data_IF_220455210060
#
_entry.id   IF_220455210060
#
_cell.length_a   1.000
_cell.length_b   1.000
_cell.length_c   1.000
_cell.angle_alpha   90.00
_cell.angle_beta   90.00
_cell.angle_gamma   90.00
#
_symmetry.space_group_name_H-M   'P 1'
#
loop_
_entity.id
_entity.type
_entity.pdbx_description
1 polymer ?
#
# COMPACT_ATOMS: atom_id res chain seq x y z
N UNK A 1 -6.62 22.20 28.22
CA UNK A 1 -5.35 21.13 28.53
C UNK A 1 -5.19 20.81 27.56
N UNK A 2 -3.46 20.36 27.56
CA UNK A 2 -2.89 19.69 26.25
C UNK A 2 -3.09 18.69 26.03
N UNK A 3 -3.42 18.36 24.38
CA UNK A 3 -3.83 16.66 23.99
C UNK A 3 -2.83 15.69 24.13
N UNK A 4 -2.52 14.31 24.44
CA UNK A 4 -1.76 13.45 24.40
C UNK A 4 -1.86 12.80 22.75
N UNK A 5 -0.78 12.60 22.37
CA UNK A 5 -0.06 11.75 21.24
C UNK A 5 0.71 10.60 20.97
N UNK A 6 0.02 9.78 21.45
CA UNK A 6 0.61 8.75 21.20
C UNK A 6 1.31 8.06 20.06
N UNK A 7 2.27 8.31 19.61
CA UNK A 7 3.42 8.17 18.31
C UNK A 7 3.78 6.26 18.73
N UNK A 8 3.01 5.54 18.03
CA UNK A 8 3.26 3.99 18.00
C UNK A 8 3.99 3.76 16.99
N UNK A 9 5.50 4.10 16.59
CA UNK A 9 5.84 3.47 15.45
C UNK A 9 7.40 3.69 15.53
N UNK A 10 8.24 2.77 14.74
CA UNK A 10 9.67 3.02 14.54
C UNK A 10 10.07 4.05 13.74
N UNK A 11 10.58 5.29 14.41
CA UNK A 11 11.09 6.33 14.01
C UNK A 11 12.70 6.72 13.92
N UNK A 12 12.75 7.70 13.39
CA UNK A 12 13.98 8.19 13.88
C UNK A 12 14.23 9.19 14.35
N UNK A 13 15.65 9.51 14.59
CA UNK A 13 15.70 11.24 15.54
C UNK A 13 15.06 12.25 15.47
N UNK A 14 15.39 12.36 13.69
CA UNK A 14 15.21 13.44 12.82
C UNK A 14 13.32 13.45 13.03
N UNK A 15 12.84 12.14 12.63
CA UNK A 15 11.60 12.22 12.56
C UNK A 15 10.88 12.63 13.94
N UNK A 16 11.40 12.11 15.30
CA UNK A 16 10.68 12.28 16.36
C UNK A 16 11.26 14.06 16.62
N UNK A 17 12.16 14.71 16.40
CA UNK A 17 12.55 16.17 16.36
C UNK A 17 11.35 16.85 15.56
N UNK A 18 10.91 16.53 14.56
CA UNK A 18 10.00 17.11 14.06
C UNK A 18 8.50 16.83 14.03
N UNK A 19 8.07 15.89 14.68
CA UNK A 19 6.85 15.75 15.45
C UNK A 19 7.07 16.68 16.78
N UNK A 20 8.34 16.52 17.54
CA UNK A 20 8.13 17.61 19.20
C UNK A 20 8.12 18.81 18.67
N UNK A 21 8.41 19.55 17.24
CA UNK A 21 8.19 20.85 17.19
C UNK A 21 7.31 21.37 16.74
N UNK A 22 6.08 20.26 16.64
CA UNK A 22 4.27 21.13 16.82
C UNK A 22 4.28 21.06 18.43
N UNK A 23 3.68 22.65 18.39
CA UNK A 23 3.66 22.37 20.15
C UNK A 23 2.00 22.74 20.27
N UNK A 24 1.70 22.61 21.61
CA UNK A 24 0.67 22.55 22.26
C UNK A 24 0.03 20.84 22.59
N UNK A 25 1.16 19.72 22.23
CA UNK A 25 0.48 18.50 22.43
C UNK A 25 1.57 18.04 23.57
N UNK A 26 1.24 16.83 24.03
CA UNK A 26 2.43 16.46 25.12
C UNK A 26 2.48 14.85 24.02
N UNK A 27 3.66 14.46 24.12
CA UNK A 27 4.11 13.32 23.25
C UNK A 27 4.95 12.29 23.84
N UNK A 28 4.39 10.76 23.87
CA UNK A 28 4.75 9.50 23.83
C UNK A 28 5.55 8.77 22.96
N UNK A 29 6.28 8.20 22.66
CA UNK A 29 6.90 7.25 21.81
C UNK A 29 7.28 5.90 22.30
N UNK A 30 6.31 5.49 21.11
CA UNK A 30 6.61 3.56 21.53
C UNK A 30 6.53 2.91 20.35
N UNK A 31 6.65 1.85 20.35
CA UNK A 31 6.43 0.60 19.15
C UNK A 31 5.75 -0.38 19.60
N UNK A 32 4.81 -1.07 18.29
CA UNK A 32 3.85 -2.48 18.61
C UNK A 32 4.53 -2.85 19.55
N UNK A 33 5.50 -3.50 19.54
CA UNK A 33 6.45 -4.54 20.70
C UNK A 33 6.24 -4.09 22.33
N UNK A 34 6.55 -2.75 22.41
CA UNK A 34 6.77 -2.46 23.59
C UNK A 34 5.60 -1.20 24.42
N UNK A 35 4.44 -0.79 23.49
CA UNK A 35 3.56 -0.14 23.80
C UNK A 35 2.89 -1.20 25.00
N UNK A 36 2.23 -0.17 25.85
CA UNK A 36 1.47 -0.47 26.94
C UNK A 36 0.29 -0.43 27.33
N UNK A 37 -0.70 -0.41 28.17
CA UNK A 37 -1.92 -0.20 28.32
C UNK A 37 -2.19 0.92 28.90
N UNK A 38 -0.75 1.60 29.79
CA UNK A 38 -0.63 3.16 30.39
C UNK A 38 -1.13 3.67 29.18
N UNK A 39 0.28 3.77 28.05
CA UNK A 39 0.10 4.12 26.75
C UNK A 39 -1.14 4.46 26.58
N UNK A 40 -1.89 3.34 25.81
CA UNK A 40 -2.97 3.95 25.25
C UNK A 40 -4.07 4.52 26.12
N UNK A 41 -4.57 4.48 27.40
CA UNK A 41 -5.49 4.77 28.12
C UNK A 41 -4.95 6.05 28.38
N UNK A 42 -3.89 6.83 27.85
CA UNK A 42 -3.04 7.95 28.20
C UNK A 42 -3.44 9.23 27.00
N UNK A 43 -3.46 8.12 25.71
CA UNK A 43 -3.50 8.62 24.77
C UNK A 43 -4.90 9.48 24.27
N UNK A 44 -4.75 10.88 23.95
CA UNK A 44 -6.32 11.19 23.34
C UNK A 44 -6.12 10.99 21.90
N UNK A 45 -4.60 10.98 21.11
CA UNK A 45 -4.32 10.54 19.50
C UNK A 45 -3.55 9.02 19.66
N UNK A 46 -3.83 8.28 18.58
CA UNK A 46 -3.09 7.63 18.35
C UNK A 46 -2.64 7.73 16.89
N UNK A 47 -0.72 8.02 16.23
CA UNK A 47 0.06 7.62 15.27
C UNK A 47 0.83 6.42 15.32
N UNK A 48 0.03 5.53 13.95
CA UNK A 48 0.90 4.29 14.23
C UNK A 48 -0.21 2.94 14.58
N UNK A 49 0.27 2.14 14.31
CA UNK A 49 -0.39 0.61 14.82
C UNK A 49 -0.59 0.19 16.30
N UNK A 50 -1.03 1.14 16.83
CA UNK A 50 -0.79 0.14 18.45
C UNK A 50 -1.63 -0.79 18.56
N UNK A 51 -1.37 -2.10 18.85
CA UNK A 51 -1.92 -2.97 18.94
C UNK A 51 -3.62 -2.99 19.56
N UNK A 52 -4.43 -4.11 18.86
CA UNK A 52 -6.05 -4.04 19.04
C UNK A 52 -6.54 -4.20 20.30
N UNK A 53 -5.76 -5.01 21.28
CA UNK A 53 -5.91 -5.71 22.73
C UNK A 53 -5.51 -4.04 23.31
N UNK A 54 -4.90 -3.71 22.79
CA UNK A 54 -4.41 -2.47 23.93
C UNK A 54 -5.17 -1.24 23.65
N UNK A 55 -5.41 -0.69 22.21
CA UNK A 55 -6.16 0.53 22.22
C UNK A 55 -7.97 -0.21 22.15
N UNK A 56 -8.27 -1.07 22.32
CA UNK A 56 -9.76 -1.14 22.95
C UNK A 56 -10.21 -1.21 24.39
N UNK A 57 -9.23 -0.85 24.89
CA UNK A 57 -8.96 -0.21 26.24
C UNK A 57 -9.20 1.39 26.55
N UNK A 58 -8.72 1.85 25.57
CA UNK A 58 -9.13 3.38 25.69
C UNK A 58 -10.56 3.99 24.90
N UNK A 59 -11.59 4.66 25.82
CA UNK A 59 -12.72 4.92 25.57
C UNK A 59 -12.72 6.38 25.53
N UNK A 60 -12.08 6.96 24.90
CA UNK A 60 -11.72 8.44 24.92
C UNK A 60 -11.07 8.91 23.71
N UNK A 61 -10.37 8.22 22.54
CA UNK A 61 -9.75 7.89 21.40
C UNK A 61 -10.23 9.23 20.91
N UNK A 62 -9.93 9.72 20.69
CA UNK A 62 -11.10 10.98 19.71
C UNK A 62 -10.09 10.94 17.53
N UNK A 63 -8.67 10.75 17.92
CA UNK A 63 -8.28 10.23 16.50
C UNK A 63 -7.46 9.33 16.15
N UNK A 64 -7.29 8.57 15.53
CA UNK A 64 -6.35 6.68 15.07
C UNK A 64 -5.98 7.02 13.74
N UNK A 65 -4.76 7.36 13.60
CA UNK A 65 -4.08 7.29 12.50
C UNK A 65 -3.47 6.41 12.35
N UNK A 66 -3.85 5.30 11.17
CA UNK A 66 -2.83 3.97 10.93
C UNK A 66 -1.67 3.84 9.95
N UNK A 67 -0.96 3.29 10.47
CA UNK A 67 0.23 3.95 9.36
C UNK A 67 0.35 2.80 8.36
N UNK A 68 -1.09 1.70 7.69
CA UNK A 68 -1.12 1.20 7.10
C UNK A 68 -1.85 1.20 6.29
N UNK A 69 -2.51 1.14 4.91
CA UNK A 69 -3.51 1.52 4.03
C UNK A 69 -4.31 0.97 4.11
N UNK A 70 -4.58 -0.63 4.74
CA UNK A 70 -6.01 -0.92 5.45
C UNK A 70 -6.26 -1.11 6.73
N UNK A 71 -6.85 -0.17 7.48
CA UNK A 71 -7.07 -0.13 8.82
C UNK A 71 -8.19 -1.15 9.48
N UNK A 72 -8.44 -2.03 8.39
CA UNK A 72 -9.88 -3.35 8.62
C UNK A 72 -10.05 -3.68 10.39
N UNK A 73 -9.07 -4.03 11.07
CA UNK A 73 -8.95 -4.94 12.40
C UNK A 73 -9.19 -3.64 13.30
N UNK A 74 -8.83 -2.27 12.62
CA UNK A 74 -9.25 -1.28 14.05
C UNK A 74 -10.83 -0.79 13.91
N UNK A 75 -11.37 -0.96 12.60
CA UNK A 75 -13.28 -1.02 12.04
C UNK A 75 -13.99 -1.66 12.87
N UNK A 76 -13.26 -2.74 13.40
CA UNK A 76 -14.15 -3.95 13.98
C UNK A 76 -15.06 -3.07 15.39
N UNK A 77 -16.42 -3.44 15.45
CA UNK A 77 -17.18 -2.80 16.39
C UNK A 77 -16.50 -3.35 17.71
N UNK A 78 -16.68 -2.39 18.26
CA UNK A 78 -15.64 -2.16 20.02
C UNK A 78 -14.53 -2.24 20.22
N UNK A 79 -13.95 -1.68 18.84
CA UNK A 79 -12.01 -1.86 18.94
C UNK A 79 -12.01 -0.09 19.06
N UNK A 80 -12.23 0.75 18.52
CA UNK A 80 -12.31 2.07 18.40
C UNK A 80 -13.53 2.85 19.61
N UNK A 81 -13.79 4.21 20.10
CA UNK A 81 -14.59 4.62 20.64
C UNK A 81 -15.60 5.03 19.56
N UNK A 82 -17.11 5.06 20.06
CA UNK A 82 -17.66 5.87 19.09
C UNK A 82 -17.50 7.64 18.78
N UNK A 83 -17.58 8.16 17.93
CA UNK A 83 -16.75 9.01 17.25
C UNK A 83 -15.55 9.52 16.81
N UNK A 84 -14.67 8.42 17.35
CA UNK A 84 -13.24 8.30 17.27
C UNK A 84 -12.81 8.63 15.42
N UNK A 85 -12.33 9.74 15.22
CA UNK A 85 -11.55 9.73 13.69
C UNK A 85 -10.65 8.94 13.44
N UNK A 86 -10.67 7.96 12.18
CA UNK A 86 -9.97 7.01 11.55
C UNK A 86 -9.64 7.74 10.49
N UNK A 87 -8.22 8.03 10.48
CA UNK A 87 -7.30 7.95 9.04
C UNK A 87 -6.51 6.93 8.80
N UNK A 88 -6.27 6.70 7.92
CA UNK A 88 -4.84 5.53 6.89
C UNK A 88 -4.00 6.10 6.09
N UNK A 89 -3.01 5.42 5.78
CA UNK A 89 -1.74 5.60 4.77
C UNK A 89 -1.70 5.30 3.66
N UNK A 90 -3.20 5.59 3.02
CA UNK A 90 -3.42 5.64 1.51
C UNK A 90 -2.66 7.10 0.38
N UNK A 91 -1.90 6.06 -0.33
CA UNK A 91 -1.44 7.13 -0.76
C UNK A 91 0.47 7.14 -0.79
N UNK A 92 1.14 6.49 0.41
CA UNK A 92 1.82 6.48 1.23
C UNK A 92 2.58 5.20 0.21
N UNK A 93 2.07 3.94 -0.43
CA UNK A 93 2.51 3.14 -0.41
C UNK A 93 2.51 2.83 -2.08
N UNK A 94 2.11 3.53 -2.72
CA UNK A 94 1.91 3.33 -4.44
C UNK A 94 3.69 3.22 -5.49
N UNK A 95 4.06 4.23 -4.77
CA UNK A 95 5.35 4.42 -5.30
C UNK A 95 6.30 3.02 -5.23
N UNK A 96 6.56 2.84 -4.03
CA UNK A 96 7.32 1.31 -3.58
C UNK A 96 7.23 0.04 -3.83
N UNK A 97 5.46 -0.21 -3.74
CA UNK A 97 4.91 -1.37 -4.49
C UNK A 97 4.77 -1.63 -5.66
N UNK A 98 4.55 -0.71 -6.55
CA UNK A 98 4.29 -0.21 -7.84
C UNK A 98 5.72 -0.86 -8.65
N UNK A 99 6.82 -0.49 -8.14
CA UNK A 99 8.08 -0.51 -8.33
C UNK A 99 8.70 -1.78 -8.02
N UNK A 100 8.44 -2.49 -6.82
CA UNK A 100 8.35 -4.02 -6.58
C UNK A 100 7.76 -4.72 -7.33
N UNK A 101 6.51 -4.52 -7.84
CA UNK A 101 5.31 -5.58 -8.30
C UNK A 101 6.27 -5.63 -10.28
N UNK A 102 6.74 -4.55 -10.73
CA UNK A 102 7.68 -4.64 -12.19
C UNK A 102 8.55 -5.15 -11.80
N UNK A 103 9.39 -5.05 -10.96
CA UNK A 103 10.88 -5.75 -10.55
C UNK A 103 10.83 -7.11 -10.49
N UNK A 104 9.24 -7.67 -10.03
CA UNK A 104 8.83 -9.38 -9.52
C UNK A 104 8.40 -9.40 -11.38
N UNK A 105 7.84 -8.65 -12.12
CA UNK A 105 7.29 -8.72 -13.19
C UNK A 105 8.50 -8.99 -14.38
N UNK A 106 8.95 -8.26 -14.37
CA UNK A 106 10.58 -8.05 -15.08
C UNK A 106 11.43 -9.35 -14.94
N UNK A 107 11.80 -10.00 -13.63
CA UNK A 107 12.15 -10.75 -13.22
C UNK A 107 11.76 -12.34 -13.36
N UNK A 108 10.56 -12.12 -13.80
CA UNK A 108 9.92 -13.59 -14.16
C UNK A 108 10.08 -13.84 -15.62
N UNK A 109 9.51 -12.29 -16.42
CA UNK A 109 9.62 -12.30 -17.85
C UNK A 109 11.23 -12.70 -18.66
N UNK A 110 12.01 -12.65 -17.40
CA UNK A 110 13.46 -12.60 -18.10
C UNK A 110 14.03 -13.85 -17.27
N UNK A 111 13.27 -14.48 -16.83
CA UNK A 111 13.70 -15.77 -16.32
C UNK A 111 15.33 -15.84 -15.23
N UNK A 112 14.89 -14.53 -14.43
CA UNK A 112 16.37 -13.95 -13.86
C UNK A 112 16.57 -15.27 -12.39
N UNK A 113 15.10 -15.79 -11.75
CA UNK A 113 15.61 -16.96 -11.07
C UNK A 113 16.61 -17.98 -11.70
N UNK A 114 16.06 -18.67 -12.90
CA UNK A 114 16.78 -19.64 -13.47
C UNK A 114 18.20 -19.61 -13.68
N UNK A 115 18.73 -17.89 -14.23
CA UNK A 115 19.78 -17.74 -14.40
C UNK A 115 20.76 -17.54 -13.46
N UNK A 116 20.25 -16.84 -12.43
CA UNK A 116 20.88 -16.75 -11.03
C UNK A 116 21.09 -18.42 -10.52
N UNK A 117 19.84 -19.27 -10.57
CA UNK A 117 20.57 -20.80 -10.28
C UNK A 117 21.61 -21.04 -11.03
N UNK A 118 21.95 -20.69 -12.28
CA UNK A 118 22.27 -21.15 -13.13
C UNK A 118 24.07 -20.83 -13.48
N UNK A 119 23.95 -19.31 -12.42
CA UNK A 119 24.89 -18.72 -12.29
C UNK A 119 25.83 -19.37 -11.08
N UNK A 120 24.82 -19.92 -10.08
CA UNK A 120 25.31 -20.28 -8.81
C UNK A 120 26.00 -21.59 -9.55
N UNK A 121 25.54 -22.82 -10.12
CA UNK A 121 25.92 -23.73 -10.41
C UNK A 121 27.45 -23.84 -11.70
N UNK A 122 28.11 -22.37 -11.54
CA UNK A 122 28.69 -21.84 -12.50
C UNK A 122 28.41 -22.94 -14.37
N UNK A 123 27.61 -22.73 -14.79
CA UNK A 123 26.68 -23.42 -15.85
C UNK A 123 25.77 -22.21 -16.38
N UNK A 124 26.74 -22.10 -17.82
CA UNK A 124 26.19 -21.22 -19.06
C UNK A 124 24.86 -22.47 -19.96
N UNK A 125 23.71 -21.86 -19.64
CA UNK A 125 22.38 -22.75 -19.83
C UNK A 125 21.57 -21.39 -20.49
N UNK A 126 21.47 -21.15 -21.30
CA UNK A 126 20.31 -20.74 -22.00
C UNK A 126 19.05 -21.52 -22.22
N UNK A 127 17.71 -20.99 -21.42
CA UNK A 127 16.66 -21.74 -21.75
C UNK A 127 15.93 -21.97 -22.68
N UNK A 128 16.72 -21.71 -24.12
CA UNK A 128 16.48 -22.23 -25.35
C UNK A 128 14.66 -21.59 -25.81
N UNK A 129 14.26 -20.82 -25.56
CA UNK A 129 13.28 -19.65 -26.41
C UNK A 129 13.66 -18.37 -25.97
N UNK A 130 12.33 -17.76 -26.94
CA UNK A 130 12.60 -16.42 -26.53
C UNK A 130 11.83 -16.20 -25.04
N UNK A 131 12.53 -15.42 -24.53
CA UNK A 131 12.37 -14.20 -22.88
C UNK A 131 11.03 -13.20 -23.33
N UNK A 132 10.18 -13.78 -22.64
CA UNK A 132 9.02 -12.44 -22.57
C UNK A 132 9.42 -10.60 -22.44
N UNK A 133 8.83 -9.87 -23.15
CA UNK A 133 9.13 -8.66 -23.03
C UNK A 133 6.94 -8.02 -22.08
N UNK A 134 7.97 -6.35 -21.58
CA UNK A 134 6.75 -5.67 -21.03
C UNK A 134 6.12 -4.76 -22.28
N UNK A 135 6.89 -4.64 -23.23
CA UNK A 135 6.35 -3.99 -24.65
C UNK A 135 5.63 -4.67 -25.29
N UNK A 136 4.26 -4.63 -25.39
CA UNK A 136 3.57 -5.12 -26.53
C UNK A 136 2.55 -6.50 -25.49
N UNK A 137 2.53 -6.31 -23.84
CA UNK A 137 2.14 -7.20 -23.21
C UNK A 137 0.58 -6.29 -23.19
N UNK A 138 0.00 -7.02 -22.67
CA UNK A 138 -1.76 -6.78 -22.36
C UNK A 138 -1.74 -7.02 -20.84
N UNK A 139 -1.90 -5.90 -19.74
CA UNK A 139 -2.00 -6.01 -18.73
C UNK A 139 -3.42 -5.42 -17.92
N UNK A 140 -4.11 -6.79 -17.09
CA UNK A 140 -5.26 -6.24 -16.34
C UNK A 140 -5.13 -5.94 -15.09
N UNK A 141 -5.15 -4.48 -14.63
CA UNK A 141 -5.10 -4.31 -13.29
C UNK A 141 -6.65 -3.97 -12.48
N UNK A 142 -6.82 -5.14 -11.96
CA UNK A 142 -8.13 -5.54 -11.08
C UNK A 142 -8.06 -4.52 -9.73
N UNK A 143 -8.58 -2.98 -9.58
CA UNK A 143 -8.49 -2.59 -8.80
C UNK A 143 -7.12 -0.89 -9.20
N UNK A 144 -8.34 0.03 -9.50
CA UNK A 144 -7.15 1.28 -10.02
C UNK A 144 -7.44 2.08 -8.78
N UNK A 145 -6.71 1.80 -7.21
CA UNK A 145 -6.42 2.78 -6.25
C UNK A 145 -4.91 3.26 -6.69
N UNK A 146 -4.58 3.77 -5.40
CA UNK A 146 -3.13 4.06 -5.41
C UNK A 146 -2.20 3.18 -5.89
N UNK A 147 -2.03 2.19 -5.80
CA UNK A 147 -1.21 1.08 -5.63
C UNK A 147 -1.32 0.35 -7.66
N UNK A 148 -2.41 0.00 -7.92
CA UNK A 148 -3.01 -0.14 -9.07
C UNK A 148 -2.76 1.04 -10.53
N UNK A 149 -2.69 2.32 -9.71
CA UNK A 149 -2.61 3.15 -11.11
C UNK A 149 -1.21 3.46 -11.06
N UNK A 150 -0.51 3.24 -9.57
CA UNK A 150 0.71 3.82 -10.06
C UNK A 150 1.80 2.69 -10.68
N UNK A 151 1.57 1.44 -10.61
CA UNK A 151 1.95 0.22 -11.25
C UNK A 151 1.37 0.56 -13.10
N UNK A 152 0.13 0.48 -13.29
CA UNK A 152 -0.54 0.84 -14.41
C UNK A 152 0.26 1.86 -15.04
N UNK A 153 0.50 3.34 -14.79
CA UNK A 153 0.86 4.07 -15.45
C UNK A 153 2.54 3.33 -15.80
N UNK A 154 2.95 2.73 -14.97
CA UNK A 154 4.66 2.66 -15.35
C UNK A 154 4.86 1.20 -16.22
N UNK A 155 3.61 0.26 -16.53
CA UNK A 155 3.83 -0.25 -17.37
C UNK A 155 3.21 -0.03 -18.67
N UNK A 156 2.17 1.17 -18.89
CA UNK A 156 2.21 1.59 -20.25
C UNK A 156 3.65 2.39 -20.68
N UNK A 157 4.26 3.15 -19.84
CA UNK A 157 5.70 4.03 -20.19
C UNK A 157 6.62 2.48 -20.63
N UNK A 158 6.20 1.22 -20.40
CA UNK A 158 7.33 0.69 -20.94
C UNK A 158 6.71 -0.34 -22.13
N UNK A 159 5.32 0.53 -22.39
CA UNK A 159 4.69 -0.10 -23.73
C UNK A 159 3.89 -1.24 -23.65
N UNK A 160 3.14 -1.33 -22.64
CA UNK A 160 2.16 -2.12 -22.43
C UNK A 160 0.56 -1.31 -22.83
N UNK A 161 -0.27 -2.83 -22.97
CA UNK A 161 -1.43 -1.92 -23.42
C UNK A 161 -2.25 -2.37 -21.80
N UNK A 162 -2.72 -1.14 -20.98
CA UNK A 162 -3.13 -0.91 -19.83
C UNK A 162 -4.88 -1.44 -19.51
N UNK A 163 -5.54 -1.95 -19.33
CA UNK A 163 -7.11 -2.03 -18.69
C UNK A 163 -7.10 -2.61 -17.66
N UNK A 164 -7.84 -1.35 -17.13
CA UNK A 164 -8.02 -1.33 -15.47
C UNK A 164 -9.43 -1.88 -15.28
N UNK A 165 -9.52 -2.12 -13.51
CA UNK A 165 -10.83 -2.36 -13.59
C UNK A 165 -11.15 -1.57 -12.25
N UNK A 166 -12.68 -0.93 -11.78
CA UNK A 166 -12.78 -0.60 -10.85
C UNK A 166 -13.96 -0.48 -10.22
N UNK A 167 -14.88 -0.54 -8.76
CA UNK A 167 -15.71 -1.23 -8.72
C UNK A 167 -16.70 0.22 -8.86
N UNK A 168 -15.93 1.86 -8.41
CA UNK A 168 -16.89 2.48 -8.79
C UNK A 168 -16.54 3.37 -9.48
N UNK A 169 -17.68 4.01 -9.97
CA UNK A 169 -17.14 5.00 -11.96
C UNK A 169 -17.05 6.41 -11.43
N UNK A 170 -16.05 6.52 -12.05
CA UNK A 170 -15.42 8.06 -11.69
C UNK A 170 -16.35 8.94 -12.48
N UNK A 171 -17.39 9.76 -11.84
CA UNK A 171 -17.65 10.79 -12.75
C UNK A 171 -16.98 11.54 -13.82
N UNK A 172 -18.25 11.64 -14.76
CA UNK A 172 -17.50 12.41 -16.07
C UNK A 172 -16.29 13.79 -15.86
N UNK A 173 -16.95 14.15 -14.96
CA UNK A 173 -16.57 15.81 -15.29
C UNK A 173 -14.82 15.70 -13.62
N UNK A 174 -14.61 14.34 -13.53
CA UNK A 174 -12.83 14.53 -13.10
C UNK A 174 -12.32 13.28 -13.93
N UNK A 175 -13.06 12.98 -15.25
CA UNK A 175 -12.11 12.43 -16.32
C UNK A 175 -11.12 13.02 -17.22
N UNK A 176 -10.64 13.75 -16.59
CA UNK A 176 -9.45 13.22 -17.63
C UNK A 176 -8.41 11.98 -16.98
N UNK A 177 -9.07 10.66 -17.67
CA UNK A 177 -8.25 9.58 -17.47
C UNK A 177 -7.41 10.06 -18.56
N UNK A 178 -6.22 9.67 -18.09
CA UNK A 178 -4.95 10.13 -18.81
C UNK A 178 -5.05 8.71 -20.05
N UNK A 179 -4.61 9.91 -21.30
CA UNK A 179 -5.08 8.26 -22.60
C UNK A 179 -4.53 7.05 -22.50
N UNK A 180 -3.44 7.15 -21.51
CA UNK A 180 -2.57 5.77 -21.44
C UNK A 180 -4.09 4.46 -20.69
N UNK A 181 -4.97 4.67 -20.11
CA UNK A 181 -5.51 3.47 -19.75
C UNK A 181 -6.77 3.03 -20.61
N UNK A 182 -7.75 2.14 -20.89
CA UNK A 182 -8.44 1.75 -21.73
C UNK A 182 -9.23 1.25 -20.19
N UNK A 183 -11.23 1.85 -20.16
CA UNK A 183 -12.06 0.87 -18.92
C UNK A 183 -12.70 -0.52 -19.22
N UNK A 184 -12.29 -0.86 -18.63
CA UNK A 184 -13.21 -2.14 -19.18
C UNK A 184 -14.78 -2.44 -17.98
N UNK A 185 -15.48 -3.42 -18.35
CA UNK A 185 -16.30 -4.27 -17.91
C UNK A 185 -15.24 -5.14 -17.10
N UNK A 186 -15.65 -5.59 -15.84
CA UNK A 186 -14.96 -7.42 -15.59
C UNK A 186 -15.24 -8.18 -16.77
N UNK A 187 -16.43 -8.60 -16.92
CA UNK A 187 -16.94 -9.44 -18.10
C UNK A 187 -16.71 -9.43 -19.32
N UNK A 188 -15.92 -8.02 -20.02
CA UNK A 188 -15.43 -8.43 -21.13
C UNK A 188 -13.66 -8.46 -21.01
N UNK A 189 -13.56 -8.33 -20.10
CA UNK A 189 -11.96 -7.79 -19.90
C UNK A 189 -11.32 -9.33 -19.85
N UNK A 190 -12.21 -9.74 -18.87
CA UNK A 190 -12.38 -11.57 -18.91
C UNK A 190 -12.11 -12.42 -19.78
N UNK A 191 -12.68 -12.36 -20.66
CA UNK A 191 -12.81 -13.09 -22.04
C UNK A 191 -12.03 -12.85 -23.26
N UNK A 192 -11.06 -11.66 -23.32
CA UNK A 192 -9.86 -11.55 -23.91
C UNK A 192 -8.38 -11.68 -23.41
N UNK A 193 -8.36 -11.78 -22.31
CA UNK A 193 -7.10 -12.86 -21.50
C UNK A 193 -6.89 -13.52 -22.14
N UNK A 194 -5.87 -13.59 -22.98
CA UNK A 194 -5.29 -15.38 -23.02
C UNK A 194 -4.57 -15.55 -22.01
N UNK A 195 -5.12 -16.41 -20.81
CA UNK A 195 -4.45 -16.90 -19.85
C UNK A 195 -3.15 -17.61 -20.43
N UNK A 196 -2.38 -16.74 -19.82
CA UNK A 196 -0.85 -17.98 -20.29
C UNK A 196 -1.28 -19.23 -19.86
N UNK A 197 -0.93 -20.13 -21.02
CA UNK A 197 -0.76 -21.83 -20.46
C UNK A 197 0.72 -22.11 -20.07
#
# INVERSE_FOLDING_TARGET
MSKHILVCLPISAEQRARIEAVQGFAYRFTTPDTATAEDALWADAVLGNLPVPLIRQNDHLEWFQSNTAGPNNYLEPGVLPEGCIVTNATGAYGLAISECMLAMWLSLLKELPTYRDNQREHRWAPTGHSVGSIAGSRVLCVGMGDIGSNFARRAYALGAEVVGVRRTRIPPARTTAPGWWRRANWTQSCRRLTLWR
#
